data_IF_352020946543
#
_entry.id   IF_352020946543
#
_cell.length_a   1.000
_cell.length_b   1.000
_cell.length_c   1.000
_cell.angle_alpha   90.00
_cell.angle_beta   90.00
_cell.angle_gamma   90.00
#
_symmetry.space_group_name_H-M   'P 1'
#
loop_
_entity.id
_entity.type
_entity.pdbx_description
1 polymer ?
#
# COMPACT_ATOMS: atom_id res chain seq x y z
N UNK A 1 11.92 -9.59 8.84
CA UNK A 1 11.94 -8.55 8.19
C UNK A 1 11.46 -6.98 8.17
N UNK A 2 11.64 -5.68 8.45
CA UNK A 2 11.52 -4.74 8.86
C UNK A 2 11.11 -3.81 7.86
N UNK A 3 9.67 -3.08 8.19
CA UNK A 3 9.27 -2.21 7.59
C UNK A 3 9.29 -0.71 8.61
N UNK A 4 9.32 0.97 7.24
CA UNK A 4 9.15 2.22 8.08
C UNK A 4 8.50 3.06 7.39
N UNK A 5 7.76 4.07 7.75
CA UNK A 5 7.60 4.83 6.93
C UNK A 5 8.10 6.26 7.57
N UNK A 6 8.51 7.01 6.75
CA UNK A 6 8.51 8.61 7.13
C UNK A 6 7.93 9.55 6.51
N UNK A 7 7.94 10.38 7.62
CA UNK A 7 6.62 11.90 6.75
C UNK A 7 7.19 12.58 7.12
N UNK A 8 7.71 13.94 6.48
CA UNK A 8 8.41 15.22 6.35
C UNK A 8 7.51 16.04 6.01
N UNK A 9 6.84 17.07 6.93
CA UNK A 9 6.72 18.10 6.47
C UNK A 9 7.14 19.62 5.68
N UNK A 10 6.70 19.84 4.52
CA UNK A 10 7.32 21.11 3.95
C UNK A 10 6.52 22.34 4.14
N UNK A 11 6.35 23.23 5.16
CA UNK A 11 6.14 24.04 5.20
C UNK A 11 6.12 25.42 3.98
N UNK A 12 6.91 25.13 3.42
CA UNK A 12 6.79 25.96 2.11
C UNK A 12 6.09 26.10 1.01
N UNK A 13 5.63 24.50 0.87
CA UNK A 13 4.92 23.87 -0.19
C UNK A 13 3.38 24.07 -0.33
N UNK A 14 2.63 24.85 0.57
CA UNK A 14 1.22 25.21 0.74
C UNK A 14 1.36 25.87 2.44
N UNK A 15 0.27 26.88 2.52
CA UNK A 15 -0.04 27.26 3.89
C UNK A 15 -1.38 26.47 4.19
N UNK A 16 -2.31 25.89 3.55
CA UNK A 16 -3.62 25.43 4.13
C UNK A 16 -3.48 24.34 3.69
N UNK A 17 -2.84 23.33 3.35
CA UNK A 17 -2.74 21.71 3.53
C UNK A 17 -1.48 21.52 3.80
N UNK A 18 -1.32 20.21 5.08
CA UNK A 18 -0.27 19.90 5.39
C UNK A 18 0.30 19.16 4.41
N UNK A 19 1.11 19.37 3.51
CA UNK A 19 1.64 18.76 2.48
C UNK A 19 3.29 18.32 3.06
N UNK A 20 3.83 17.57 2.11
CA UNK A 20 5.41 17.24 2.54
C UNK A 20 5.43 15.91 1.37
N UNK A 21 6.61 14.83 2.46
CA UNK A 21 7.19 13.74 1.50
C UNK A 21 6.66 12.72 2.45
N UNK A 22 6.26 11.83 1.88
CA UNK A 22 6.29 10.44 2.24
C UNK A 22 7.14 9.44 1.46
N UNK A 23 7.87 8.43 2.25
CA UNK A 23 8.64 7.53 2.19
C UNK A 23 8.29 6.02 2.99
N UNK A 24 8.07 4.92 2.18
CA UNK A 24 7.95 3.69 2.42
C UNK A 24 8.99 3.04 2.08
N UNK A 25 9.52 2.13 2.99
CA UNK A 25 10.73 1.49 3.00
C UNK A 25 10.47 0.16 3.63
N UNK A 26 10.96 -0.90 2.48
CA UNK A 26 10.89 -2.26 3.25
C UNK A 26 12.69 -2.94 2.69
N UNK A 27 13.08 -3.51 3.71
CA UNK A 27 14.31 -4.07 3.94
C UNK A 27 15.13 -3.24 2.92
N UNK A 28 15.34 -1.68 3.62
CA UNK A 28 16.20 -0.83 2.86
C UNK A 28 15.98 -0.56 1.73
N UNK A 29 15.23 -0.78 0.98
CA UNK A 29 14.69 -0.12 -0.37
C UNK A 29 13.64 0.91 -0.29
N UNK A 30 13.13 1.76 -0.56
CA UNK A 30 12.67 3.14 -0.49
C UNK A 30 11.21 2.25 -1.69
N UNK A 31 9.98 2.48 -1.51
CA UNK A 31 9.03 2.55 -2.24
C UNK A 31 8.16 3.27 -2.22
N UNK A 32 8.26 4.24 -3.59
CA UNK A 32 8.60 3.77 -4.89
C UNK A 32 9.78 4.23 -5.07
N UNK A 33 10.73 4.12 -6.01
CA UNK A 33 11.82 4.84 -6.36
C UNK A 33 12.00 6.06 -6.58
N UNK A 34 11.87 7.08 -5.55
CA UNK A 34 11.63 8.39 -5.42
C UNK A 34 10.69 9.17 -4.32
N UNK A 35 11.10 10.86 -4.77
CA UNK A 35 10.50 11.47 -3.65
C UNK A 35 9.07 11.76 -4.08
N UNK A 36 8.16 11.67 -3.27
CA UNK A 36 6.37 11.63 -3.73
C UNK A 36 6.11 13.10 -3.23
N UNK A 37 5.28 13.66 -3.61
CA UNK A 37 4.67 14.80 -3.04
C UNK A 37 3.21 13.86 -2.51
N UNK A 38 2.92 14.72 -1.23
CA UNK A 38 2.10 13.86 -0.77
C UNK A 38 0.71 15.13 0.23
N UNK A 39 0.13 14.46 0.25
CA UNK A 39 -1.12 15.08 1.50
C UNK A 39 -1.11 14.49 2.55
N UNK A 40 0.23 14.58 3.50
CA UNK A 40 -0.02 14.13 4.82
C UNK A 40 -1.08 13.53 5.47
N UNK A 41 -2.23 14.40 5.10
CA UNK A 41 -3.58 14.40 6.38
C UNK A 41 -3.74 13.07 5.55
N UNK A 42 -4.35 13.09 4.18
CA UNK A 42 -4.50 11.53 3.87
C UNK A 42 -3.81 10.05 3.94
N UNK A 43 -2.65 10.61 3.78
CA UNK A 43 -1.54 9.24 4.14
C UNK A 43 -1.67 8.29 5.32
N UNK A 44 -1.59 9.43 6.39
CA UNK A 44 -1.57 9.45 7.69
C UNK A 44 -2.96 8.54 7.98
N UNK A 45 -3.68 8.88 7.57
CA UNK A 45 -5.15 8.70 7.66
C UNK A 45 -5.53 7.27 7.19
N UNK A 46 -4.97 6.83 5.67
CA UNK A 46 -4.64 5.28 5.06
C UNK A 46 -3.86 4.54 5.83
N UNK A 47 -2.83 5.28 6.36
CA UNK A 47 -1.80 3.70 7.59
C UNK A 47 -2.04 3.62 8.38
N UNK A 48 -2.23 4.63 9.81
CA UNK A 48 -2.57 4.69 11.04
C UNK A 48 -3.76 4.52 11.06
N UNK A 49 -5.25 4.23 10.16
CA UNK A 49 -6.59 4.05 9.98
C UNK A 49 -6.70 2.19 10.29
N UNK A 50 -7.24 1.36 11.46
CA UNK A 50 -6.90 0.72 11.84
C UNK A 50 -7.01 -0.92 11.06
N UNK A 51 -7.40 -0.43 9.67
CA UNK A 51 -7.87 -1.19 7.77
C UNK A 51 -6.51 -1.38 7.48
N UNK A 52 -5.53 -0.68 7.69
CA UNK A 52 -4.08 -1.20 6.98
C UNK A 52 -3.68 -2.24 7.46
N UNK A 53 -3.45 -2.86 6.13
CA UNK A 53 -2.22 -4.45 6.19
C UNK A 53 -1.16 -4.37 7.08
N UNK A 54 -0.76 -3.72 7.06
CA UNK A 54 0.33 -3.08 8.06
C UNK A 54 0.15 -3.89 9.37
N UNK A 55 -0.98 -3.25 10.11
CA UNK A 55 -1.27 -3.34 11.48
C UNK A 55 -2.46 -4.64 11.81
N UNK A 56 -3.27 -4.72 10.52
CA UNK A 56 -4.81 -5.38 10.93
C UNK A 56 -4.72 -6.88 10.36
N UNK A 57 -3.77 -7.28 9.37
CA UNK A 57 -4.41 -8.44 9.40
C UNK A 57 -3.62 -9.59 9.68
N UNK A 58 -4.30 -11.02 9.62
CA UNK A 58 -3.72 -12.11 10.08
C UNK A 58 -2.64 -12.61 9.39
N UNK A 59 -1.71 -13.47 9.16
CA UNK A 59 -0.61 -13.88 8.55
C UNK A 59 -1.54 -15.29 7.60
N UNK A 60 -1.42 -15.14 6.63
CA UNK A 60 -2.10 -16.19 5.38
C UNK A 60 -0.60 -16.75 5.23
N UNK A 61 -0.90 -18.40 6.15
CA UNK A 61 0.12 -19.18 6.04
C UNK A 61 0.51 -20.03 4.76
N UNK A 62 -0.68 -20.30 3.79
CA UNK A 62 -0.19 -20.60 2.48
C UNK A 62 0.62 -19.91 1.48
N UNK A 63 -0.22 -18.21 1.52
CA UNK A 63 0.72 -17.48 0.45
C UNK A 63 2.22 -17.50 1.10
N UNK A 64 2.24 -17.32 2.83
CA UNK A 64 3.94 -16.79 3.08
C UNK A 64 4.60 -17.78 2.59
N UNK A 65 4.30 -18.92 2.47
CA UNK A 65 5.35 -20.66 2.06
C UNK A 65 4.89 -20.38 -0.03
N UNK A 66 4.82 -19.85 -0.21
CA UNK A 66 4.78 -19.82 -1.97
C UNK A 66 6.15 -18.88 -1.94
N UNK A 67 6.40 -19.40 -3.18
CA UNK A 67 7.68 -18.11 -3.93
C UNK A 67 6.85 -16.93 -4.27
N UNK A 68 8.03 -15.40 -3.90
CA UNK A 68 7.49 -14.62 -3.92
C UNK A 68 7.22 -14.12 -5.23
N UNK A 69 7.55 -14.12 -6.56
CA UNK A 69 7.04 -14.62 -7.26
C UNK A 69 5.45 -14.95 -7.75
N UNK A 70 5.22 -15.96 -6.90
CA UNK A 70 3.30 -16.99 -7.23
C UNK A 70 2.43 -16.20 -6.61
N UNK A 71 3.56 -15.54 -4.99
CA UNK A 71 2.40 -14.53 -4.22
C UNK A 71 2.19 -13.51 -4.60
N UNK A 72 3.12 -12.58 -5.39
CA UNK A 72 3.05 -11.47 -6.01
C UNK A 72 2.02 -11.25 -7.00
N UNK A 73 1.59 -12.73 -8.02
CA UNK A 73 0.56 -12.70 -9.13
C UNK A 73 -0.49 -12.99 -8.60
N UNK A 74 -0.43 -14.26 -7.12
CA UNK A 74 -1.85 -14.17 -6.24
C UNK A 74 -2.56 -12.90 -6.06
N UNK A 75 -1.92 -12.16 -5.33
CA UNK A 75 -2.02 -10.76 -5.52
C UNK A 75 -2.71 -9.84 -5.88
N UNK A 76 -1.98 -10.04 -7.16
CA UNK A 76 -2.58 -9.36 -8.25
C UNK A 76 -3.89 -9.91 -9.10
N UNK A 77 -3.95 -10.70 -8.77
CA UNK A 77 -5.22 -11.86 -9.66
C UNK A 77 -6.33 -11.42 -8.26
N UNK A 78 -6.07 -11.35 -7.12
CA UNK A 78 -6.83 -10.94 -6.34
C UNK A 78 -7.94 -9.50 -6.06
N UNK A 79 -6.80 -8.72 -6.69
CA UNK A 79 -6.96 -7.07 -6.53
C UNK A 79 -7.64 -6.91 -7.72
N UNK A 80 -7.18 -7.17 -9.00
CA UNK A 80 -7.20 -7.32 -10.46
C UNK A 80 -8.29 -8.46 -11.25
N UNK A 81 -8.84 -9.32 -10.33
CA UNK A 81 -9.64 -10.35 -11.32
C UNK A 81 -10.27 -10.16 -13.10
N UNK A 82 -10.02 -10.87 -13.53
CA UNK A 82 -10.70 -10.97 -15.12
C UNK A 82 -12.04 -11.17 -15.22
N UNK A 83 -12.44 -10.29 -15.74
CA UNK A 83 -13.88 -10.91 -16.02
C UNK A 83 -14.36 -12.30 -16.85
N UNK A 84 -15.02 -12.98 -16.58
CA UNK A 84 -15.62 -14.22 -17.44
C UNK A 84 -16.68 -13.92 -18.28
N UNK A 85 -17.28 -15.00 -18.75
CA UNK A 85 -18.69 -14.80 -19.20
C UNK A 85 -20.08 -14.79 -18.28
N UNK A 86 -19.74 -16.26 -16.91
CA UNK A 86 -20.17 -15.97 -15.57
C UNK A 86 -20.73 -14.81 -14.74
N UNK A 87 -18.96 -14.25 -14.71
CA UNK A 87 -19.22 -13.21 -14.29
C UNK A 87 -18.40 -12.01 -14.55
N UNK A 88 -19.17 -11.01 -14.97
CA UNK A 88 -18.74 -10.25 -15.63
C UNK A 88 -17.92 -8.69 -14.67
N UNK A 89 -18.53 -8.72 -13.51
CA UNK A 89 -17.61 -7.68 -12.46
C UNK A 89 -17.07 -8.64 -11.30
N UNK A 90 -16.25 -8.97 -11.51
CA UNK A 90 -15.60 -10.25 -10.54
C UNK A 90 -15.25 -9.27 -8.93
N UNK A 91 -15.44 -9.76 -8.42
CA UNK A 91 -15.46 -9.12 -6.78
C UNK A 91 -14.09 -8.59 -6.36
N UNK A 92 -13.31 -7.38 -5.92
CA UNK A 92 -11.90 -7.13 -6.17
C UNK A 92 -11.74 -6.78 -4.59
N UNK A 93 -10.42 -7.75 -4.01
CA UNK A 93 -10.08 -8.33 -2.67
C UNK A 93 -8.74 -7.13 -2.38
N UNK A 94 -8.46 -6.35 -1.87
CA UNK A 94 -7.37 -5.43 -1.56
C UNK A 94 -7.03 -5.38 0.09
N UNK A 95 -7.29 -6.53 0.68
CA UNK A 95 -7.06 -7.23 2.04
C UNK A 95 -5.56 -7.44 2.36
N UNK A 96 -4.78 -7.73 1.36
CA UNK A 96 -3.16 -7.91 1.39
C UNK A 96 -2.71 -6.33 1.05
N UNK A 97 -3.21 -5.35 0.17
CA UNK A 97 -2.73 -4.18 -0.17
C UNK A 97 -2.22 -2.53 0.63
N UNK A 98 -1.73 -2.19 0.40
CA UNK A 98 -1.36 -0.83 1.54
C UNK A 98 -1.83 0.08 0.34
N UNK A 99 -3.18 0.92 0.77
CA UNK A 99 -3.87 1.81 -0.26
C UNK A 99 -3.64 3.23 -0.18
N UNK A 100 -2.06 3.40 0.14
CA UNK A 100 -1.70 4.64 0.43
C UNK A 100 -1.42 5.12 -1.07
N UNK A 101 -1.81 6.34 -2.22
CA UNK A 101 -1.61 6.73 -3.12
C UNK A 101 0.03 6.98 -3.85
N UNK A 102 0.79 6.63 -2.76
CA UNK A 102 1.90 7.08 -3.05
C UNK A 102 3.09 5.67 -2.43
N UNK A 103 2.41 4.24 -2.44
CA UNK A 103 2.56 3.34 -2.56
C UNK A 103 1.85 2.56 -3.44
N UNK A 104 1.03 2.61 -3.95
CA UNK A 104 0.03 2.51 -5.32
C UNK A 104 0.40 2.15 -6.92
#
# INVERSE_FOLDING_TARGET
MGFFYSIKHIPQWRNFSKTGLFSFIVNANAYPDGIRLSTLFSERYDIVDNNCVLFSHSANIEMFNLPTADVFDVLCRLAHPQATEENAYPEQIFDYGITTPNVS
#
